data_IF_113129890181
#
_entry.id   IF_113129890181
#
_cell.length_a   1.000
_cell.length_b   1.000
_cell.length_c   1.000
_cell.angle_alpha   90.00
_cell.angle_beta   90.00
_cell.angle_gamma   90.00
#
_symmetry.space_group_name_H-M   'P 1'
#
loop_
_entity.id
_entity.type
_entity.pdbx_description
1 polymer ?
#
# COMPACT_ATOMS: atom_id res chain seq x y z
N UNK A 1 -25.89 8.06 -1.63
CA UNK A 1 -24.48 8.71 -1.53
C UNK A 1 -23.90 8.04 -0.32
N UNK A 2 -22.58 7.37 -0.30
CA UNK A 2 -22.06 6.49 0.42
C UNK A 2 -21.01 7.62 1.29
N UNK A 3 -21.11 6.90 2.28
CA UNK A 3 -20.39 7.42 3.17
C UNK A 3 -18.74 6.74 3.47
N UNK A 4 -17.92 7.67 3.28
CA UNK A 4 -16.99 7.03 3.33
C UNK A 4 -16.22 6.99 5.07
N UNK A 5 -17.17 7.45 5.72
CA UNK A 5 -16.71 7.28 7.14
C UNK A 5 -17.07 5.82 8.03
N UNK A 6 -18.01 5.54 7.04
CA UNK A 6 -18.54 4.19 7.51
C UNK A 6 -17.75 2.88 6.58
N UNK A 7 -16.66 3.25 5.58
CA UNK A 7 -15.94 2.09 5.17
C UNK A 7 -14.86 2.37 5.88
N UNK A 8 -14.55 3.31 6.59
CA UNK A 8 -13.21 3.21 7.55
C UNK A 8 -13.38 2.96 8.64
N UNK A 9 -14.48 3.02 9.34
CA UNK A 9 -14.91 2.26 11.03
C UNK A 9 -15.58 0.20 10.43
N UNK A 10 -15.39 0.34 9.15
CA UNK A 10 -15.59 -0.96 9.04
C UNK A 10 -14.20 -1.83 8.80
N UNK A 11 -13.22 -1.15 8.11
CA UNK A 11 -11.84 -1.52 7.98
C UNK A 11 -11.48 -1.67 9.47
N UNK A 12 -10.83 -0.67 10.04
CA UNK A 12 -10.57 -0.30 11.62
C UNK A 12 -11.22 -1.79 12.50
N UNK A 13 -12.40 -1.75 12.22
CA UNK A 13 -13.03 -2.96 12.91
C UNK A 13 -12.49 -4.38 12.66
N UNK A 14 -12.75 -4.30 11.47
CA UNK A 14 -12.32 -5.72 10.86
C UNK A 14 -10.90 -5.95 11.00
N UNK A 15 -9.80 -4.95 10.79
CA UNK A 15 -8.28 -5.04 11.42
C UNK A 15 -7.98 -5.12 12.62
N UNK A 16 -9.01 -4.46 13.48
CA UNK A 16 -8.52 -4.77 14.86
C UNK A 16 -8.76 -6.15 15.15
N UNK A 17 -9.93 -6.37 14.96
CA UNK A 17 -10.38 -8.18 15.57
C UNK A 17 -9.38 -8.80 14.28
N UNK A 18 -9.15 -8.62 13.63
CA UNK A 18 -7.82 -9.70 12.74
C UNK A 18 -6.21 -9.25 13.40
N UNK A 19 -5.62 -8.34 13.89
CA UNK A 19 -4.31 -8.07 13.78
C UNK A 19 -3.65 -9.50 14.76
N UNK A 20 -4.67 -10.22 15.92
CA UNK A 20 -3.54 -10.92 16.74
C UNK A 20 -3.59 -12.23 16.08
N UNK A 21 -4.53 -12.19 15.04
CA UNK A 21 -3.90 -13.65 14.32
C UNK A 21 -3.30 -13.36 12.43
N UNK A 22 -3.68 -12.21 12.38
CA UNK A 22 -3.57 -11.59 11.09
C UNK A 22 -1.94 -12.35 10.01
N UNK A 23 -0.81 -12.72 10.59
CA UNK A 23 0.48 -13.13 10.62
C UNK A 23 0.17 -14.68 10.19
N UNK A 24 -0.93 -15.42 11.33
CA UNK A 24 -1.06 -17.00 10.94
C UNK A 24 -1.81 -17.24 10.08
N UNK A 25 -2.98 -16.28 9.35
CA UNK A 25 -3.86 -16.19 8.46
C UNK A 25 -3.16 -16.22 7.38
N UNK A 26 -2.19 -15.05 6.96
CA UNK A 26 -1.77 -14.88 5.93
C UNK A 26 -0.59 -16.11 5.67
N UNK A 27 -0.36 -16.99 6.63
CA UNK A 27 0.08 -18.12 6.61
C UNK A 27 -0.56 -19.48 6.01
N UNK A 28 -2.03 -19.39 6.42
CA UNK A 28 -2.75 -20.27 6.06
C UNK A 28 -3.33 -20.35 4.43
N UNK A 29 -3.48 -18.67 4.15
CA UNK A 29 -3.48 -18.75 2.76
C UNK A 29 -2.65 -18.81 1.63
N UNK A 30 -1.20 -18.71 2.27
CA UNK A 30 0.01 -19.40 1.44
C UNK A 30 -0.35 -21.06 1.11
N UNK A 31 -0.47 -21.58 2.40
CA UNK A 31 -0.98 -23.63 2.45
C UNK A 31 -1.86 -23.51 1.46
N UNK A 32 -2.97 -22.76 1.64
CA UNK A 32 -3.98 -22.98 0.14
C UNK A 32 -3.69 -22.52 -1.09
N UNK A 33 -2.24 -22.63 -1.63
CA UNK A 33 -2.04 -21.86 -2.60
C UNK A 33 -2.23 -20.49 -3.68
N UNK A 34 -2.39 -19.84 -2.20
CA UNK A 34 -2.53 -18.11 -2.88
C UNK A 34 -0.84 -17.40 -2.30
N UNK A 35 0.09 -17.04 -3.27
CA UNK A 35 1.29 -16.98 -3.17
C UNK A 35 1.72 -15.47 -2.49
N UNK A 36 0.85 -15.08 -1.72
CA UNK A 36 1.01 -13.84 -0.79
C UNK A 36 2.37 -13.52 -0.59
N UNK A 37 3.33 -14.15 -0.26
CA UNK A 37 5.03 -14.37 -0.18
C UNK A 37 5.28 -13.97 -1.77
N UNK A 38 5.02 -14.18 -2.39
CA UNK A 38 5.86 -14.13 -4.14
C UNK A 38 5.45 -12.71 -4.15
N UNK A 39 4.24 -12.63 -4.08
CA UNK A 39 3.82 -11.06 -4.79
C UNK A 39 4.10 -10.07 -3.83
N UNK A 40 4.59 -9.86 -2.54
CA UNK A 40 5.45 -9.23 -1.92
C UNK A 40 6.58 -9.00 -2.43
N UNK A 41 7.23 -10.14 -2.16
CA UNK A 41 8.29 -10.37 -3.10
C UNK A 41 8.63 -9.25 -3.93
N UNK A 42 7.93 -9.44 -5.62
CA UNK A 42 7.92 -8.78 -6.40
C UNK A 42 7.54 -7.59 -6.75
N UNK A 43 6.46 -7.09 -5.15
CA UNK A 43 6.31 -5.53 -5.28
C UNK A 43 7.53 -4.88 -4.45
N UNK A 44 8.06 -5.47 -3.68
CA UNK A 44 9.80 -4.90 -2.92
C UNK A 44 10.33 -4.84 -4.31
N UNK A 45 10.69 -5.99 -4.66
CA UNK A 45 11.58 -5.81 -6.00
C UNK A 45 11.50 -4.81 -6.90
N UNK A 46 10.00 -4.62 -7.42
CA UNK A 46 9.56 -3.00 -8.30
C UNK A 46 9.72 -2.27 -7.83
N UNK A 47 10.26 -1.88 -6.83
CA UNK A 47 10.61 -0.55 -6.13
C UNK A 47 12.35 -0.01 -6.44
N UNK A 48 12.94 -1.09 -6.87
CA UNK A 48 14.06 -1.20 -7.32
C UNK A 48 15.40 -0.19 -6.35
N UNK A 49 15.06 -0.61 -5.02
CA UNK A 49 15.54 0.09 -4.09
C UNK A 49 17.05 -0.36 -3.96
N UNK A 50 17.92 0.86 -3.64
CA UNK A 50 19.21 0.85 -3.09
C UNK A 50 19.43 1.22 -1.33
N UNK A 51 20.57 0.19 -1.23
CA UNK A 51 20.95 0.59 0.04
C UNK A 51 20.64 2.38 0.74
N UNK A 52 20.33 2.77 1.45
CA UNK A 52 20.36 3.67 2.38
C UNK A 52 19.07 4.26 1.80
N UNK A 53 18.42 4.00 0.99
CA UNK A 53 16.80 4.89 0.53
C UNK A 53 15.79 4.96 1.90
N UNK A 54 14.85 5.80 1.32
CA UNK A 54 14.23 5.53 2.39
C UNK A 54 12.89 5.18 2.14
N UNK A 55 12.12 4.72 2.39
CA UNK A 55 10.75 4.39 1.80
C UNK A 55 9.28 4.21 2.88
N UNK A 56 8.39 4.95 2.27
CA UNK A 56 6.91 5.05 3.28
C UNK A 56 6.48 3.61 2.53
N UNK A 57 5.60 3.09 3.95
CA UNK A 57 4.56 2.07 3.74
C UNK A 57 3.45 2.34 4.05
N UNK A 58 2.46 2.78 2.94
CA UNK A 58 0.92 2.86 3.53
C UNK A 58 -0.18 1.86 3.57
N UNK A 59 -0.44 1.72 4.58
CA UNK A 59 -0.88 0.70 5.25
C UNK A 59 -0.08 -0.88 5.42
N UNK A 60 0.82 -0.13 5.98
CA UNK A 60 2.07 -1.46 6.71
C UNK A 60 1.33 -2.01 7.56
N UNK A 61 0.11 -2.33 8.22
CA UNK A 61 -0.38 -3.21 9.18
C UNK A 61 0.73 -3.61 10.04
N UNK A 62 1.13 -5.13 10.03
CA UNK A 62 1.35 -5.83 10.77
C UNK A 62 3.53 -5.90 10.86
N UNK A 63 3.31 -5.16 9.69
CA UNK A 63 4.82 -5.08 9.20
C UNK A 63 5.61 -6.12 8.40
N UNK A 64 4.54 -6.72 7.36
CA UNK A 64 4.83 -8.38 6.49
C UNK A 64 5.67 -8.03 5.84
N UNK A 65 6.07 -6.59 5.26
CA UNK A 65 7.28 -6.55 4.35
C UNK A 65 8.81 -5.92 4.77
N UNK A 66 8.25 -5.30 6.33
CA UNK A 66 9.55 -4.69 6.60
C UNK A 66 10.97 -5.63 6.26
N UNK A 67 10.81 -6.80 6.68
CA UNK A 67 11.84 -7.64 6.54
C UNK A 67 12.84 -7.89 5.04
N UNK A 68 11.52 -7.79 3.98
CA UNK A 68 11.85 -7.71 2.41
C UNK A 68 12.55 -6.10 2.18
N UNK A 69 11.84 -4.56 2.79
CA UNK A 69 12.35 -3.63 2.95
C UNK A 69 13.81 -3.64 3.67
N UNK A 70 14.29 -4.13 4.99
CA UNK A 70 15.33 -4.03 5.57
C UNK A 70 16.60 -4.71 4.84
N UNK A 71 16.14 -5.87 4.12
CA UNK A 71 17.11 -6.52 3.03
C UNK A 71 17.79 -5.48 2.07
N UNK A 72 16.67 -5.00 0.88
CA UNK A 72 16.95 -4.10 -0.21
C UNK A 72 17.46 -2.66 0.69
N UNK A 73 17.05 -1.89 1.81
CA UNK A 73 18.13 -0.84 2.39
C UNK A 73 19.01 -0.62 3.27
N UNK A 74 18.78 -1.86 3.72
CA UNK A 74 20.01 -1.68 4.59
C UNK A 74 20.14 -1.43 5.79
N UNK A 75 21.18 -1.31 7.27
CA UNK A 75 20.69 -0.84 8.36
C UNK A 75 20.99 1.11 8.19
N UNK A 76 21.27 1.83 7.50
CA UNK A 76 21.15 2.64 6.55
C UNK A 76 20.24 3.85 6.15
N UNK A 77 19.30 2.70 5.61
CA UNK A 77 18.10 3.38 5.36
C UNK A 77 17.53 3.21 6.23
N UNK A 78 15.69 4.15 5.78
CA UNK A 78 14.58 4.34 6.62
C UNK A 78 13.37 4.05 6.55
N UNK A 79 12.56 3.55 7.01
CA UNK A 79 11.24 2.52 6.73
C UNK A 79 10.25 3.62 7.78
N UNK A 80 8.85 3.86 6.69
CA UNK A 80 7.73 4.84 7.38
C UNK A 80 6.73 3.86 7.44
N UNK A 81 6.23 3.44 8.53
CA UNK A 81 5.24 2.42 8.34
C UNK A 81 4.34 2.89 8.43
N UNK A 82 3.17 3.60 7.63
CA UNK A 82 1.72 4.24 8.05
C UNK A 82 0.44 3.29 8.26
N UNK A 83 -0.28 3.24 9.38
CA UNK A 83 -1.76 2.44 9.69
C UNK A 83 -2.44 3.13 9.95
N UNK A 84 -3.69 3.20 9.57
CA UNK A 84 -4.71 3.82 10.47
C UNK A 84 -5.28 2.94 12.10
N UNK A 85 -5.07 1.44 11.73
CA UNK A 85 -5.42 0.96 12.81
C UNK A 85 -4.05 0.59 13.95
N UNK A 86 -4.67 1.23 14.69
CA UNK A 86 -3.70 1.09 16.13
C UNK A 86 -3.50 -0.66 16.44
N UNK A 87 -4.30 -1.36 16.56
CA UNK A 87 -4.04 -2.66 17.10
C UNK A 87 -3.14 -3.48 15.99
N UNK A 88 -2.82 -3.21 14.80
CA UNK A 88 -2.44 -3.17 13.75
C UNK A 88 -0.30 -3.15 13.84
N UNK A 89 -0.48 -1.58 14.35
CA UNK A 89 0.65 -0.86 14.54
C UNK A 89 1.38 -1.60 16.03
N UNK A 90 0.37 -1.44 16.31
CA UNK A 90 1.41 -3.05 17.95
C UNK A 90 1.76 -3.70 17.37
N UNK A 91 1.40 -4.84 16.28
CA UNK A 91 1.78 -5.77 16.06
C UNK A 91 3.39 -5.52 14.95
N UNK A 92 3.45 -4.56 14.29
CA UNK A 92 4.13 -3.64 13.76
C UNK A 92 5.16 -3.51 14.41
N UNK A 93 5.18 -2.66 15.50
CA UNK A 93 5.76 -2.56 16.82
C UNK A 93 6.70 -3.64 17.68
N UNK A 94 5.91 -4.65 17.36
CA UNK A 94 6.37 -5.70 18.10
C UNK A 94 7.01 -6.79 17.28
N UNK A 95 7.31 -6.60 16.13
CA UNK A 95 7.86 -6.99 15.08
C UNK A 95 9.32 -6.04 15.23
N UNK A 96 9.01 -4.69 14.83
CA UNK A 96 10.14 -3.75 15.41
C UNK A 96 11.63 -4.01 16.15
N UNK A 97 10.83 -4.44 17.03
CA UNK A 97 11.12 -4.78 18.41
C UNK A 97 12.33 -6.89 18.75
N UNK A 98 11.39 -7.38 18.03
CA UNK A 98 11.60 -8.99 17.77
C UNK A 98 13.01 -8.65 17.06
N UNK A 99 13.39 -7.91 16.11
CA UNK A 99 14.20 -8.01 15.23
C UNK A 99 15.67 -6.76 15.61
N UNK A 100 15.56 -5.98 16.28
CA UNK A 100 15.69 -5.17 16.65
C UNK A 100 16.02 -3.68 16.04
N UNK A 101 15.21 -3.48 14.64
CA UNK A 101 15.50 -3.19 14.08
C UNK A 101 15.25 -1.26 14.29
N UNK A 102 16.56 -0.64 14.18
CA UNK A 102 16.30 1.30 14.55
C UNK A 102 16.12 2.04 13.49
N UNK A 103 15.92 1.73 12.54
CA UNK A 103 15.86 2.68 11.34
C UNK A 103 14.05 2.15 10.68
N UNK A 104 13.15 1.99 11.67
CA UNK A 104 11.79 2.14 11.11
C UNK A 104 11.23 3.11 12.12
N UNK A 105 10.84 4.01 11.59
CA UNK A 105 9.15 4.48 12.33
C UNK A 105 7.84 4.23 12.19
N UNK A 106 7.12 3.93 12.54
CA UNK A 106 5.42 3.97 12.83
C UNK A 106 4.62 5.23 13.06
N UNK A 107 3.44 5.43 12.20
CA UNK A 107 2.75 6.71 12.11
C UNK A 107 1.52 5.96 12.10
N UNK A 108 0.21 6.48 13.53
CA UNK A 108 -1.04 5.83 13.71
C UNK A 108 -1.73 7.23 12.44
N UNK A 109 -1.79 7.16 11.56
CA UNK A 109 -2.81 7.84 11.15
C UNK A 109 -3.64 7.48 9.53
N UNK A 110 -5.00 7.76 9.02
CA UNK A 110 -5.36 8.10 7.75
C UNK A 110 -4.27 8.27 6.86
N UNK A 111 -4.51 7.22 6.14
CA UNK A 111 -3.37 7.23 4.41
C UNK A 111 -3.90 8.71 3.83
N UNK A 112 -4.68 9.58 3.62
CA UNK A 112 -5.84 10.73 3.25
C UNK A 112 -5.35 11.54 3.98
N UNK A 113 -4.66 11.69 5.58
CA UNK A 113 -4.21 12.79 6.11
C UNK A 113 -2.60 12.56 6.44
N UNK A 114 -1.80 11.80 6.01
CA UNK A 114 -0.52 11.12 6.16
C UNK A 114 0.53 12.75 5.44
N UNK A 115 1.07 13.12 5.90
CA UNK A 115 2.05 14.06 5.67
C UNK A 115 3.24 13.75 4.63
N UNK A 116 3.20 12.62 3.90
CA UNK A 116 4.47 12.18 3.37
C UNK A 116 5.90 13.30 3.50
N UNK A 117 6.94 12.66 3.37
CA UNK A 117 8.38 13.13 4.05
C UNK A 117 8.42 14.03 2.61
N UNK A 118 9.52 14.97 2.63
CA UNK A 118 10.11 15.57 1.36
C UNK A 118 10.72 13.91 0.93
N UNK A 119 11.23 14.00 -0.13
CA UNK A 119 11.95 13.48 -0.60
C UNK A 119 12.54 12.08 -0.71
N UNK A 120 11.41 11.21 -0.43
CA UNK A 120 11.19 9.83 -0.13
C UNK A 120 11.74 9.02 -1.76
N UNK A 121 12.53 7.97 -1.23
CA UNK A 121 13.05 7.11 -2.83
C UNK A 121 11.76 6.33 -3.17
N UNK A 122 10.74 5.76 -2.10
CA UNK A 122 10.31 4.91 -2.68
C UNK A 122 8.70 4.96 -1.80
N UNK A 123 7.29 4.31 -2.45
CA UNK A 123 6.21 4.51 -1.74
C UNK A 123 5.83 3.24 -2.03
N UNK A 124 5.62 2.49 -1.35
CA UNK A 124 4.73 1.20 -0.93
C UNK A 124 3.78 1.46 -0.67
N UNK A 125 2.79 0.33 -0.96
CA UNK A 125 1.18 -0.43 -0.82
C UNK A 125 0.56 -1.61 -0.93
N UNK A 126 0.53 -2.43 0.16
CA UNK A 126 0.36 -3.65 -0.07
C UNK A 126 -1.48 -3.98 0.33
N UNK A 127 -1.96 -4.54 -0.14
CA UNK A 127 -3.61 -4.61 0.23
C UNK A 127 -4.21 -3.87 0.99
N UNK A 128 -3.57 -2.67 0.86
CA UNK A 128 -4.45 -1.80 1.38
C UNK A 128 -4.96 -0.63 1.08
N UNK A 129 -4.94 0.33 0.19
CA UNK A 129 -4.93 1.54 -0.65
C UNK A 129 -6.16 1.06 -1.45
N UNK A 130 -6.64 0.15 -1.74
CA UNK A 130 -8.12 -0.23 -2.12
C UNK A 130 -8.98 -0.23 -0.98
N UNK A 131 -8.67 0.26 -0.13
CA UNK A 131 -9.61 0.15 1.24
C UNK A 131 -9.48 1.60 1.63
N UNK A 132 -8.97 2.70 0.95
CA UNK A 132 -8.56 3.88 0.97
C UNK A 132 -10.21 4.02 0.33
N UNK A 133 -10.69 5.64 0.53
CA UNK A 133 -11.72 5.97 -0.28
C UNK A 133 -11.15 6.91 -0.85
N UNK A 134 -10.46 7.45 -1.22
CA UNK A 134 -9.20 9.13 -1.32
C UNK A 134 -8.21 8.68 -2.17
N UNK A 135 -8.44 7.14 -2.32
CA UNK A 135 -6.46 6.43 -2.62
C UNK A 135 -6.27 7.19 -4.21
N UNK A 136 -6.87 8.25 -5.09
CA UNK A 136 -6.32 8.91 -5.97
C UNK A 136 -5.06 9.98 -5.37
N UNK A 137 -5.89 10.68 -4.32
CA UNK A 137 -5.51 11.63 -3.71
C UNK A 137 -3.81 11.43 -2.96
N UNK A 138 -4.11 9.97 -2.52
CA UNK A 138 -3.02 9.46 -1.81
C UNK A 138 -1.54 8.93 -2.57
N UNK A 139 -1.86 8.99 -3.98
CA UNK A 139 -0.97 8.34 -4.62
C UNK A 139 -0.51 9.45 -5.36
N UNK A 140 -1.48 10.55 -5.16
CA UNK A 140 -0.96 12.38 -5.97
C UNK A 140 0.28 12.81 -5.14
N UNK A 141 -0.34 12.92 -4.14
CA UNK A 141 0.26 13.23 -2.88
C UNK A 141 1.83 12.49 -2.48
N UNK A 142 1.80 10.98 -2.38
CA UNK A 142 3.01 10.31 -2.62
C UNK A 142 3.79 10.21 -3.61
N UNK A 143 3.40 10.42 -4.97
CA UNK A 143 3.87 10.86 -6.34
C UNK A 143 4.72 12.43 -6.42
N UNK A 144 4.19 13.52 -5.74
CA UNK A 144 4.68 14.76 -5.13
C UNK A 144 5.81 14.77 -4.24
N UNK A 145 5.97 13.56 -3.34
CA UNK A 145 6.92 13.66 -2.75
C UNK A 145 7.87 12.18 -2.80
N UNK A 146 7.56 12.05 -4.10
CA UNK A 146 8.53 11.18 -4.49
C UNK A 146 10.38 12.21 -4.85
N UNK A 147 11.77 11.54 -4.80
CA UNK A 147 12.72 11.95 -5.38
C UNK A 147 12.91 12.09 -6.91
N UNK A 148 13.40 12.50 -7.36
CA UNK A 148 13.69 12.14 -9.00
C UNK A 148 14.08 10.54 -8.99
N UNK A 149 13.60 9.90 -10.31
CA UNK A 149 14.00 8.87 -10.23
C UNK A 149 13.08 7.63 -9.02
N UNK A 150 12.07 7.99 -7.98
CA UNK A 150 11.70 7.40 -7.16
C UNK A 150 10.69 6.68 -7.60
N UNK A 151 10.21 5.33 -7.09
CA UNK A 151 8.90 4.84 -7.27
C UNK A 151 8.00 4.60 -6.46
N UNK A 152 6.74 4.43 -6.80
CA UNK A 152 5.42 4.29 -6.45
C UNK A 152 4.75 2.87 -6.96
N UNK A 153 4.72 1.74 -6.04
CA UNK A 153 4.06 0.42 -6.01
C UNK A 153 3.10 0.32 -5.66
N UNK A 154 1.95 -0.36 -5.90
CA UNK A 154 0.70 -1.00 -5.23
C UNK A 154 0.19 -2.42 -5.59
N UNK A 155 0.59 -3.22 -4.91
CA UNK A 155 0.21 -4.72 -4.93
C UNK A 155 -1.53 -4.91 -4.17
N UNK A 156 -2.51 -4.85 -5.01
CA UNK A 156 -3.78 -4.87 -4.26
C UNK A 156 -4.63 -5.64 -4.96
N UNK A 157 -5.81 -5.98 -4.53
CA UNK A 157 -6.91 -6.40 -4.97
C UNK A 157 -7.90 -6.12 -5.63
N UNK A 158 -8.42 -6.79 -6.12
CA UNK A 158 -9.42 -6.18 -7.86
C UNK A 158 -10.69 -7.09 -7.95
N UNK A 159 -11.34 -7.15 -8.83
CA UNK A 159 -12.05 -8.10 -9.59
C UNK A 159 -11.44 -8.27 -10.94
N UNK A 160 -11.56 -9.16 -11.37
CA UNK A 160 -11.26 -9.57 -12.83
C UNK A 160 -11.85 -8.37 -13.89
N UNK A 161 -11.86 -8.19 -14.87
CA UNK A 161 -12.24 -7.20 -15.36
C UNK A 161 -13.63 -8.41 -16.37
N UNK A 162 -13.35 -9.72 -16.61
CA UNK A 162 -13.82 -10.73 -17.52
C UNK A 162 -14.30 -11.13 -17.00
N UNK A 163 -14.80 -11.16 -15.49
CA UNK A 163 -15.50 -12.44 -14.65
C UNK A 163 -17.03 -12.37 -14.77
N UNK A 164 -17.78 -13.52 -14.93
CA UNK A 164 -19.08 -13.58 -15.70
C UNK A 164 -19.78 -13.27 -13.96
N UNK A 165 -20.63 -12.22 -14.11
CA UNK A 165 -21.14 -11.43 -13.31
C UNK A 165 -21.46 -12.23 -12.29
N UNK A 166 -22.22 -13.64 -12.55
CA UNK A 166 -22.48 -14.62 -11.56
C UNK A 166 -21.40 -14.99 -10.43
N UNK A 167 -20.26 -14.82 -10.56
CA UNK A 167 -19.08 -15.17 -9.69
C UNK A 167 -18.72 -14.13 -8.68
N UNK A 168 -19.31 -12.71 -9.21
CA UNK A 168 -18.95 -11.44 -8.55
C UNK A 168 -19.40 -11.68 -6.51
N UNK A 169 -20.62 -12.13 -6.45
CA UNK A 169 -21.22 -12.73 -5.13
C UNK A 169 -20.71 -13.90 -4.50
N UNK A 170 -19.63 -14.17 -5.02
CA UNK A 170 -18.74 -15.84 -4.87
C UNK A 170 -17.68 -15.04 -4.46
N UNK A 171 -17.05 -14.78 -5.26
CA UNK A 171 -15.51 -13.43 -4.82
C UNK A 171 -15.73 -12.31 -3.80
N UNK A 172 -16.73 -11.73 -3.68
CA UNK A 172 -17.20 -11.01 -2.42
C UNK A 172 -17.19 -11.91 -1.27
N UNK A 173 -18.49 -12.79 -1.32
CA UNK A 173 -18.39 -13.51 0.21
C UNK A 173 -17.07 -14.22 0.57
N UNK A 174 -16.18 -14.62 -0.39
CA UNK A 174 -14.85 -15.09 0.27
C UNK A 174 -13.79 -13.88 0.67
N UNK A 175 -14.14 -12.60 0.19
CA UNK A 175 -13.12 -11.71 0.28
C UNK A 175 -13.68 -10.97 1.64
N UNK A 176 -15.03 -11.42 1.86
CA UNK A 176 -15.86 -10.25 2.59
C UNK A 176 -14.60 -9.99 4.33
N UNK A 177 -14.27 -11.28 4.27
CA UNK A 177 -13.11 -11.15 5.87
C UNK A 177 -12.27 -10.08 6.10
N UNK A 178 -11.78 -9.96 5.04
CA UNK A 178 -10.82 -8.53 4.44
C UNK A 178 -11.48 -7.45 4.13
N UNK A 179 -13.18 -6.71 4.63
CA UNK A 179 -13.88 -5.58 4.43
C UNK A 179 -13.99 -5.19 3.19
N UNK A 180 -13.67 -6.14 2.21
CA UNK A 180 -14.31 -6.45 0.64
C UNK A 180 -15.77 -6.36 0.86
N UNK A 181 -16.68 -5.23 0.28
CA UNK A 181 -17.99 -4.97 0.18
C UNK A 181 -18.61 -4.73 -1.43
N UNK A 182 -19.67 -5.12 -1.14
CA UNK A 182 -20.86 -4.12 -2.34
C UNK A 182 -20.47 -3.36 -2.86
N UNK A 183 -20.14 -2.38 -1.81
CA UNK A 183 -19.95 -0.70 -2.14
C UNK A 183 -18.47 -0.50 -2.32
N UNK A 184 -17.06 -1.39 -1.93
CA UNK A 184 -16.09 -1.71 -2.29
C UNK A 184 -15.75 -1.84 -3.94
N UNK A 185 -16.60 -2.95 -3.94
CA UNK A 185 -16.61 -3.58 -5.74
C UNK A 185 -17.23 -2.95 -6.68
N UNK A 186 -18.34 -1.54 -5.82
CA UNK A 186 -19.22 -0.63 -7.12
C UNK A 186 -18.25 0.38 -7.41
N UNK A 187 -17.09 0.87 -6.23
CA UNK A 187 -16.19 2.31 -5.95
C UNK A 187 -15.28 1.73 -6.93
N UNK A 188 -15.08 0.40 -7.47
CA UNK A 188 -13.83 -0.09 -8.63
C UNK A 188 -12.38 0.88 -8.05
N UNK A 189 -12.00 1.04 -6.65
CA UNK A 189 -10.80 1.84 -6.24
C UNK A 189 -9.75 1.37 -7.53
N UNK A 190 -9.54 0.02 -7.88
CA UNK A 190 -8.25 0.31 -8.79
C UNK A 190 -8.47 0.71 -9.91
N UNK A 191 -9.59 1.13 -10.37
CA UNK A 191 -9.54 2.28 -11.73
C UNK A 191 -9.14 3.34 -11.26
N UNK A 192 -9.49 4.18 -9.94
CA UNK A 192 -8.86 5.46 -9.80
C UNK A 192 -7.34 4.87 -9.53
N UNK A 193 -6.93 4.45 -8.81
CA UNK A 193 -5.34 4.05 -8.78
C UNK A 193 -5.15 3.55 -10.07
N UNK A 194 -5.31 3.17 -11.00
CA UNK A 194 -4.66 3.38 -11.84
C UNK A 194 -4.41 4.13 -12.55
N UNK A 195 -5.75 5.51 -12.57
CA UNK A 195 -5.93 6.30 -13.06
C UNK A 195 -4.76 7.50 -12.59
N UNK A 196 -5.15 7.50 -11.21
CA UNK A 196 -4.23 8.50 -10.58
C UNK A 196 -2.84 8.13 -11.09
N UNK A 197 -2.06 6.70 -11.03
CA UNK A 197 -0.73 6.66 -11.04
C UNK A 197 -0.66 7.15 -12.70
N UNK A 198 -1.28 7.00 -13.63
CA UNK A 198 -0.70 7.59 -14.94
C UNK A 198 -0.97 8.68 -14.72
N UNK A 199 -1.50 9.25 -14.32
CA UNK A 199 -1.63 10.97 -14.22
C UNK A 199 -0.22 11.51 -13.30
N UNK A 200 0.19 10.95 -12.68
CA UNK A 200 1.20 11.37 -11.45
C UNK A 200 2.69 10.92 -11.96
N UNK A 201 2.83 9.41 -12.42
CA UNK A 201 4.04 8.71 -13.06
C UNK A 201 3.93 8.45 -14.42
N UNK A 202 5.38 8.33 -14.57
CA UNK A 202 5.98 7.91 -15.93
C UNK A 202 6.47 6.10 -15.86
N UNK A 203 6.31 5.72 -16.75
CA UNK A 203 6.80 4.47 -16.71
C UNK A 203 5.73 3.74 -16.36
N UNK A 204 4.65 3.96 -16.09
CA UNK A 204 3.50 3.26 -15.42
C UNK A 204 3.32 1.52 -15.98
N UNK A 205 3.79 0.39 -15.20
CA UNK A 205 3.31 -0.74 -15.23
C UNK A 205 2.01 -1.04 -14.73
N UNK A 206 0.93 -2.12 -15.44
CA UNK A 206 0.14 -3.06 -14.56
C UNK A 206 0.45 -4.22 -14.87
N UNK A 207 -0.01 -5.09 -13.81
CA UNK A 207 0.10 -6.64 -14.52
C UNK A 207 -0.40 -7.36 -13.36
N UNK A 208 -1.57 -7.66 -14.08
CA UNK A 208 -2.57 -9.01 -13.52
C UNK A 208 -1.80 -10.13 -12.68
N UNK A 209 -2.44 -10.13 -11.68
CA UNK A 209 -1.96 -11.31 -10.83
C UNK A 209 -2.70 -12.18 -10.28
N UNK A 210 -2.91 -13.62 -9.97
CA UNK A 210 -3.80 -14.69 -9.55
C UNK A 210 -5.31 -14.84 -9.94
N UNK A 211 -5.21 -15.08 -11.65
CA UNK A 211 -6.62 -15.07 -12.08
C UNK A 211 -7.44 -13.73 -12.46
N UNK A 212 -6.24 -12.23 -12.19
CA UNK A 212 -6.96 -11.03 -12.01
C UNK A 212 -7.49 -10.35 -10.77
N UNK A 213 -7.51 -11.19 -9.77
CA UNK A 213 -8.20 -10.97 -8.64
C UNK A 213 -6.98 -10.23 -7.89
N UNK A 214 -5.70 -9.81 -8.20
CA UNK A 214 -4.86 -9.28 -7.74
C UNK A 214 -3.98 -8.54 -8.87
N UNK A 215 -3.43 -7.32 -8.63
CA UNK A 215 -2.64 -6.47 -9.18
C UNK A 215 -1.41 -5.44 -8.80
N UNK A 216 -0.37 -5.92 -9.62
CA UNK A 216 0.73 -5.33 -9.06
C UNK A 216 1.02 -4.24 -10.51
N UNK A 217 1.01 -3.09 -9.67
CA UNK A 217 1.32 -1.69 -10.66
C UNK A 217 2.73 -0.84 -10.10
N UNK A 218 3.43 -0.55 -10.85
CA UNK A 218 4.64 0.53 -10.43
C UNK A 218 4.58 1.51 -11.60
N UNK A 219 5.02 2.85 -11.26
CA UNK A 219 5.32 4.19 -11.82
C UNK A 219 6.61 4.61 -11.13
N UNK A 220 7.54 5.59 -11.82
CA UNK A 220 8.51 6.32 -11.47
C UNK A 220 8.22 7.58 -11.63
N UNK A 221 8.48 8.57 -10.40
CA UNK A 221 8.91 10.09 -10.71
C UNK A 221 9.41 10.45 -11.54
N UNK A 222 8.83 11.46 -12.47
CA UNK A 222 9.65 12.30 -13.00
C UNK A 222 9.90 13.59 -12.54
N UNK A 223 11.06 14.62 -12.64
CA UNK A 223 11.02 15.88 -12.74
C UNK A 223 10.43 16.21 -13.04
N UNK A 224 9.31 16.96 -11.92
CA UNK A 224 8.55 17.91 -12.04
C UNK A 224 9.45 19.38 -12.44
N UNK A 225 9.77 20.07 -13.13
CA UNK A 225 10.21 21.32 -13.24
C UNK A 225 9.14 21.99 -12.10
N UNK A 226 9.58 22.16 -10.63
CA UNK A 226 9.18 22.94 -9.76
C UNK A 226 9.57 24.45 -9.50
N UNK A 227 8.78 25.38 -9.87
CA UNK A 227 9.23 26.95 -10.38
C UNK A 227 9.70 27.10 -9.39
N UNK A 228 10.82 27.51 -9.47
CA UNK A 228 11.78 27.81 -8.65
C UNK A 228 11.06 28.99 -7.67
N UNK A 229 11.40 28.54 -6.34
CA UNK A 229 10.58 29.79 -5.08
C UNK A 229 10.89 30.88 -5.51
N UNK A 230 10.29 31.93 -5.40
CA UNK A 230 11.20 33.47 -5.68
C UNK A 230 12.04 34.03 -4.72
N UNK A 231 13.25 33.53 -4.46
CA UNK A 231 14.13 33.90 -3.73
C UNK A 231 14.01 35.50 -2.81
N UNK A 232 13.51 36.00 -2.17
CA UNK A 232 12.85 37.41 -1.76
C UNK A 232 14.01 37.74 -1.19
N UNK A 233 14.29 38.49 -2.41
CA UNK A 233 15.59 39.91 -1.84
C UNK A 233 14.69 40.90 -1.01
N UNK A 234 15.72 40.59 0.34
CA UNK A 234 15.34 42.11 1.00
C UNK A 234 16.09 42.95 0.86
#
# INVERSE_FOLDING_TARGET
>A
MRDPERERELVVRTYRRRAPRYDSSAKLYYALGYPQWAHRRRAVQALELGSGDTVVEVGCGTGLNFGLLQEAIGPDGHIVGVDLTDAMLVKAEQRVDEHDWRNVSLVQTDARDFEFPDSVDAVLSTYALTHVPECAEVISRGSEALAEGGRWVVLDTKLPDNAPGWTVPLALACLRPFAVTEAWAARRPWEAIRAAMSDTLSDVSWNDLFLGFVFLASGRATRQDRPATPTGTA
#
